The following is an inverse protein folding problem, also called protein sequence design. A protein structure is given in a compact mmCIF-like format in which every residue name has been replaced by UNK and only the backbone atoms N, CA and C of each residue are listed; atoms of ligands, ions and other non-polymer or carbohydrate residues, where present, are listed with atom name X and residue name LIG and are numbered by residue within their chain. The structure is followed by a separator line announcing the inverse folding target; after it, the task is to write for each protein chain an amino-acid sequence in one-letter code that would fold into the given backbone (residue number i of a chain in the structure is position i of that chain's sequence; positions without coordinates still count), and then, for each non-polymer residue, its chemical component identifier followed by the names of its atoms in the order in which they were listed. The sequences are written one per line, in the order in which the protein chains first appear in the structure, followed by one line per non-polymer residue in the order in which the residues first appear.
data_IF_474319713633
#
_entry.id   IF_474319713633
#
_cell.length_a   1.000
_cell.length_b   1.000
_cell.length_c   1.000
_cell.angle_alpha   90.00
_cell.angle_beta   90.00
_cell.angle_gamma   90.00
#
_symmetry.space_group_name_H-M   'P 1'
#
loop_
_entity.id
_entity.type
_entity.pdbx_description
1 polymer ?
#
# COMPACT_ATOMS: atom_id res chain seq x y z
N UNK A 1 -15.17 23.86 -12.62
CA UNK A 1 -14.05 23.67 -11.62
C UNK A 1 -13.82 22.61 -11.26
N UNK A 2 -12.70 22.06 -11.33
CA UNK A 2 -12.24 20.42 -10.80
C UNK A 2 -11.44 20.50 -9.80
N UNK A 3 -11.39 19.94 -8.57
CA UNK A 3 -10.22 20.14 -7.57
C UNK A 3 -9.66 19.04 -7.74
N UNK A 4 -8.26 18.34 -7.72
CA UNK A 4 -7.48 17.13 -7.65
C UNK A 4 -7.19 17.15 -5.57
N UNK A 5 -7.39 15.72 -5.41
CA UNK A 5 -6.87 15.36 -4.13
C UNK A 5 -5.34 15.02 -4.30
N UNK A 6 -4.72 14.98 -3.04
CA UNK A 6 -3.34 14.60 -3.08
C UNK A 6 -3.39 13.15 -3.84
N UNK A 7 -2.28 12.52 -3.92
CA UNK A 7 -2.24 11.18 -4.21
C UNK A 7 -2.49 10.00 -3.27
N UNK A 8 -1.81 10.42 -1.64
CA UNK A 8 -1.68 9.78 -0.65
C UNK A 8 -3.05 9.39 -0.24
N UNK A 9 -4.56 10.22 -0.80
CA UNK A 9 -5.81 10.14 -0.29
C UNK A 9 -6.52 9.02 -1.48
N UNK A 10 -5.89 8.67 -2.32
CA UNK A 10 -6.25 7.27 -2.95
C UNK A 10 -5.08 6.80 -4.36
N UNK A 11 -4.37 5.95 -3.12
CA UNK A 11 -2.92 5.47 -3.78
C UNK A 11 -2.88 4.52 -4.56
N UNK A 12 -2.55 4.83 -5.64
CA UNK A 12 -2.65 3.29 -7.12
C UNK A 12 -1.21 2.90 -6.61
N UNK A 13 -1.43 1.61 -5.59
CA UNK A 13 -0.20 0.44 -5.74
C UNK A 13 0.23 0.27 -6.89
N UNK A 14 -0.37 -0.30 -7.43
CA UNK A 14 0.09 -0.98 -9.06
C UNK A 14 1.26 0.01 -9.91
N UNK A 15 1.46 1.62 -9.30
CA UNK A 15 2.44 2.13 -9.92
C UNK A 15 3.50 2.19 -9.42
N UNK A 16 3.59 2.31 -7.78
CA UNK A 16 4.41 2.56 -6.82
C UNK A 16 3.81 1.71 -5.43
N UNK A 17 4.66 0.68 -4.64
CA UNK A 17 4.36 0.18 -3.30
C UNK A 17 5.04 1.15 -2.41
N UNK A 18 4.17 1.53 -1.77
CA UNK A 18 3.88 1.79 -0.70
C UNK A 18 5.06 1.74 0.22
N UNK A 19 5.83 2.21 1.84
CA UNK A 19 5.90 1.77 2.17
C UNK A 19 5.33 1.71 3.49
N UNK A 20 5.88 0.77 4.82
CA UNK A 20 5.11 0.91 5.84
C UNK A 20 6.30 1.66 7.08
N UNK A 21 5.48 2.24 7.77
CA UNK A 21 5.74 2.84 9.38
C UNK A 21 5.14 1.73 10.07
N UNK A 22 6.41 1.21 10.48
CA UNK A 22 6.12 0.50 11.87
C UNK A 22 6.20 0.75 13.10
N UNK A 23 6.30 2.33 13.16
CA UNK A 23 5.84 3.08 14.67
C UNK A 23 4.47 3.46 14.72
N UNK A 24 3.27 3.92 13.23
CA UNK A 24 2.38 4.29 13.35
C UNK A 24 1.74 3.24 12.98
N UNK A 25 2.04 2.09 12.19
CA UNK A 25 0.99 0.89 12.15
C UNK A 25 0.25 1.43 10.90
N UNK A 26 0.99 1.97 9.88
CA UNK A 26 0.51 2.81 8.73
C UNK A 26 1.19 2.61 7.15
N UNK A 27 0.71 2.59 6.33
CA UNK A 27 1.14 2.70 5.12
C UNK A 27 1.16 4.01 4.57
N UNK A 28 2.32 4.38 4.44
CA UNK A 28 3.25 5.61 4.14
C UNK A 28 3.83 5.84 2.37
N UNK A 29 3.64 6.70 2.01
CA UNK A 29 4.34 7.12 0.97
C UNK A 29 5.79 6.91 1.09
N UNK A 30 6.60 6.67 -0.27
CA UNK A 30 8.39 6.01 -0.04
C UNK A 30 9.15 7.14 0.41
N UNK A 31 8.01 8.67 -0.35
CA UNK A 31 9.26 9.40 -0.66
C UNK A 31 8.69 10.99 0.80
N UNK A 32 9.92 11.11 1.43
CA UNK A 32 9.81 12.16 2.28
C UNK A 32 8.88 13.09 2.39
N UNK A 33 7.87 13.34 3.20
CA UNK A 33 7.65 13.40 4.80
C UNK A 33 7.40 11.87 5.31
N UNK A 34 7.12 11.26 3.87
CA UNK A 34 6.25 9.93 4.18
C UNK A 34 4.22 10.06 4.87
N UNK A 35 3.99 11.13 3.91
CA UNK A 35 2.78 11.20 4.19
C UNK A 35 1.72 9.47 4.63
N UNK A 36 1.15 9.71 5.17
CA UNK A 36 -0.08 8.37 5.34
C UNK A 36 -1.03 8.38 4.38
N UNK A 37 -1.41 7.57 4.16
CA UNK A 37 -1.67 6.83 2.92
C UNK A 37 -3.11 6.44 3.37
N UNK A 38 -4.17 7.28 2.61
CA UNK A 38 -6.06 7.44 3.21
C UNK A 38 -6.59 5.80 2.51
N UNK A 39 -6.56 5.92 1.23
CA UNK A 39 -7.29 4.88 0.56
C UNK A 39 -6.40 4.06 0.16
N UNK A 40 -5.83 2.55 -0.15
CA UNK A 40 -4.93 1.94 -0.89
C UNK A 40 -5.81 1.34 -2.14
N UNK A 41 -5.54 1.81 -3.24
CA UNK A 41 -6.35 1.74 -4.55
C UNK A 41 -5.36 0.55 -5.20
N UNK A 42 -6.38 -0.64 -5.17
CA UNK A 42 -5.75 -2.09 -5.61
C UNK A 42 -6.31 -2.58 -7.39
N UNK A 43 -7.41 -1.44 -8.37
CA UNK A 43 -8.10 -1.47 -8.93
C UNK A 43 -7.37 -2.34 -10.34
N UNK A 44 -6.06 -2.04 -10.22
CA UNK A 44 -4.89 -3.01 -11.54
C UNK A 44 -4.77 -4.33 -11.00
N UNK A 45 -5.02 -4.31 -9.82
CA UNK A 45 -4.48 -5.93 -9.08
C UNK A 45 -3.13 -5.82 -8.90
N UNK A 46 -2.96 -6.24 -8.19
CA UNK A 46 -1.81 -6.75 -7.29
C UNK A 46 -1.12 -8.43 -6.98
N UNK A 47 -0.22 -8.77 -8.11
CA UNK A 47 -0.18 -10.71 -8.24
C UNK A 47 0.94 -10.89 -7.29
N UNK A 48 0.68 -11.92 -6.57
CA UNK A 48 2.07 -12.65 -6.22
C UNK A 48 1.97 -14.29 -6.78
N UNK A 49 3.04 -15.18 -7.12
CA UNK A 49 2.27 -16.72 -7.41
C UNK A 49 1.37 -16.65 -8.08
N UNK A 50 1.10 -15.65 -8.89
CA UNK A 50 -0.29 -15.72 -10.13
C UNK A 50 -1.67 -15.68 -9.28
N UNK A 51 -1.82 -15.24 -8.21
CA UNK A 51 -2.69 -14.91 -7.24
C UNK A 51 -3.25 -13.38 -7.69
N UNK A 52 -3.81 -12.43 -7.73
CA UNK A 52 -4.50 -11.49 -7.37
C UNK A 52 -4.78 -10.92 -6.16
N UNK A 53 -4.33 -10.30 -5.71
CA UNK A 53 -4.36 -9.60 -4.31
C UNK A 53 -6.00 -9.17 -4.11
N UNK A 54 -6.59 -8.93 -5.42
CA UNK A 54 -8.31 -8.08 -5.38
C UNK A 54 -8.89 -9.68 -4.86
N UNK A 55 -8.65 -10.65 -5.30
CA UNK A 55 -9.36 -11.87 -4.99
C UNK A 55 -9.55 -12.70 -3.75
N UNK A 56 -7.48 -13.06 -3.94
CA UNK A 56 -7.28 -13.90 -2.79
C UNK A 56 -6.76 -12.69 -1.71
N UNK A 57 -7.31 -13.05 -0.60
CA UNK A 57 -6.93 -12.10 0.50
C UNK A 57 -5.94 -13.18 1.62
N UNK A 58 -5.20 -13.92 1.16
CA UNK A 58 -3.95 -14.87 1.55
C UNK A 58 -2.78 -13.88 0.69
N UNK A 59 -3.11 -13.30 -0.03
CA UNK A 59 -1.74 -12.75 -0.85
C UNK A 59 -1.18 -11.82 -0.05
N UNK A 60 0.54 -11.71 0.23
CA UNK A 60 1.25 -10.77 0.88
C UNK A 60 2.07 -10.60 -0.25
N UNK A 61 2.82 -9.47 0.01
CA UNK A 61 4.11 -8.59 -0.80
C UNK A 61 4.77 -8.68 -0.06
N UNK A 62 6.42 -8.38 -0.62
CA UNK A 62 7.21 -7.91 0.24
C UNK A 62 7.34 -6.28 0.01
N UNK A 63 7.11 -5.35 0.85
CA UNK A 63 7.63 -4.31 0.77
C UNK A 63 8.29 -3.45 1.61
N UNK A 64 9.22 -2.65 1.60
CA UNK A 64 9.77 -1.64 2.81
C UNK A 64 9.04 -0.97 3.54
N UNK A 65 10.15 -1.20 4.81
CA UNK A 65 9.48 -0.08 5.46
C UNK A 65 10.77 1.31 5.84
N UNK A 66 9.82 1.99 6.20
CA UNK A 66 10.63 3.43 6.44
C UNK A 66 11.59 3.93 7.09
N UNK A 67 12.20 2.42 8.21
CA UNK A 67 13.50 1.94 8.36
C UNK A 67 14.04 0.86 7.57
N UNK A 68 14.12 0.68 6.29
CA UNK A 68 14.53 -0.09 5.10
C UNK A 68 14.60 -1.27 5.60
N UNK A 69 13.50 -2.09 6.10
CA UNK A 69 13.06 -3.36 6.71
C UNK A 69 12.54 -4.01 5.17
N UNK A 70 12.97 -4.96 4.92
CA UNK A 70 11.89 -5.85 3.95
C UNK A 70 10.37 -6.50 5.12
N UNK A 71 9.55 -6.41 4.69
CA UNK A 71 8.43 -6.62 5.34
C UNK A 71 7.22 -8.05 4.53
N UNK A 72 6.52 -8.16 4.76
CA UNK A 72 5.83 -9.27 4.19
C UNK A 72 4.44 -8.77 4.82
N UNK A 73 3.82 -7.87 3.97
CA UNK A 73 2.46 -7.06 4.22
C UNK A 73 1.19 -7.99 2.85
N UNK A 74 -0.13 -7.60 3.47
CA UNK A 74 -1.43 -7.40 2.59
C UNK A 74 -1.47 -6.21 2.79
N UNK A 75 -1.82 -5.38 1.40
CA UNK A 75 -2.11 -4.24 1.21
C UNK A 75 -3.94 -3.60 1.77
N UNK A 76 -4.31 -4.89 1.82
CA UNK A 76 -5.53 -4.90 1.83
C UNK A 76 -5.95 -4.54 3.65
N UNK A 77 -7.06 -4.06 3.99
CA UNK A 77 -8.06 -4.11 5.01
C UNK A 77 -7.79 -5.38 5.47
N UNK A 78 -7.43 -5.96 6.74
CA UNK A 78 -7.96 -7.35 7.20
C UNK A 78 -9.05 -7.19 8.22
N UNK A 79 -10.43 -7.35 8.48
CA UNK A 79 -10.87 -7.34 9.59
C UNK A 79 -10.82 -8.77 10.21
N UNK A 80 -10.63 -8.75 11.76
CA UNK A 80 -10.54 -10.07 12.19
C UNK A 80 -12.33 -10.44 12.42
#
# INVERSE_FOLDING_TARGET
NTEFLPLNCNWIASNLLPKFDENNNCFVEPYLPNNKIGIMHLAAGIWENSKDMRIDKSVKINIQSISNNTLSKSLRFLSN
#
